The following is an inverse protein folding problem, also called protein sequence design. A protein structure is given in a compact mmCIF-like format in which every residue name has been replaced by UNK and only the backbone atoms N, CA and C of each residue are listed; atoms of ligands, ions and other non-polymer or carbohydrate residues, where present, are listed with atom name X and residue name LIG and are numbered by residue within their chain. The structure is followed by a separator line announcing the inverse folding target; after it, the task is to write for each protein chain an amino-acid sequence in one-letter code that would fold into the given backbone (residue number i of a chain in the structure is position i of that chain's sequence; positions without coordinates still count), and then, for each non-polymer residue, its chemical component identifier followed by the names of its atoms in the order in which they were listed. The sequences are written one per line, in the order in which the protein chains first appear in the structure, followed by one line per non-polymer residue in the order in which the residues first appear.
data_IF_374964786010
#
_entry.id   IF_374964786010
#
_cell.length_a   1.000
_cell.length_b   1.000
_cell.length_c   1.000
_cell.angle_alpha   90.00
_cell.angle_beta   90.00
_cell.angle_gamma   90.00
#
_symmetry.space_group_name_H-M   'P 1'
#
loop_
_entity.id
_entity.type
_entity.pdbx_description
1 polymer ?
#
# COMPACT_ATOMS: atom_id res chain seq x y z
N UNK A 1 25.32 2.27 3.84
CA UNK A 1 25.72 1.87 5.16
C UNK A 1 25.47 0.09 5.08
N UNK A 2 26.75 -0.48 5.39
CA UNK A 2 26.20 -2.00 5.41
C UNK A 2 25.68 -2.58 6.75
N UNK A 3 24.43 -2.88 6.62
CA UNK A 3 23.84 -3.17 7.48
C UNK A 3 24.36 -4.85 7.66
N UNK A 4 24.81 -5.23 9.54
CA UNK A 4 25.80 -6.46 9.60
C UNK A 4 24.75 -6.69 10.98
N UNK A 5 25.33 -8.06 11.09
CA UNK A 5 24.63 -9.33 11.99
C UNK A 5 25.23 -8.70 13.18
N UNK A 6 25.03 -9.72 14.36
CA UNK A 6 25.81 -9.62 15.46
C UNK A 6 27.52 -10.23 15.08
N UNK A 7 28.02 -11.01 14.16
CA UNK A 7 29.10 -11.37 14.18
C UNK A 7 30.10 -10.71 12.72
N UNK A 8 29.32 -9.68 12.85
CA UNK A 8 29.73 -8.39 11.67
C UNK A 8 29.94 -9.03 9.94
N UNK A 9 28.78 -9.92 9.56
CA UNK A 9 28.58 -10.21 8.14
C UNK A 9 27.55 -9.32 7.67
N UNK A 10 26.92 -9.55 6.85
CA UNK A 10 25.64 -9.04 6.01
C UNK A 10 24.75 -9.55 7.00
N UNK A 11 23.98 -8.58 7.04
CA UNK A 11 22.28 -9.32 7.96
C UNK A 11 21.37 -9.86 7.12
N UNK A 12 21.42 -10.97 7.57
CA UNK A 12 20.08 -12.08 6.72
C UNK A 12 18.95 -11.36 6.59
N UNK A 13 18.16 -11.59 5.12
CA UNK A 13 17.11 -11.36 4.75
C UNK A 13 16.22 -11.79 5.58
N UNK A 14 14.96 -11.27 5.54
CA UNK A 14 13.88 -11.64 6.56
C UNK A 14 13.46 -13.18 5.81
N UNK A 15 13.17 -13.14 4.34
CA UNK A 15 13.11 -14.17 3.78
C UNK A 15 14.04 -15.54 3.47
N UNK A 16 15.01 -15.24 4.75
CA UNK A 16 16.32 -15.96 4.94
C UNK A 16 16.44 -16.78 6.16
N UNK A 17 15.85 -16.36 7.11
CA UNK A 17 15.57 -16.52 8.49
C UNK A 17 14.28 -17.06 9.38
N UNK A 18 14.43 -18.16 10.53
CA UNK A 18 13.65 -18.98 11.02
C UNK A 18 13.04 -18.28 12.06
N UNK A 19 11.68 -17.62 11.95
CA UNK A 19 11.66 -16.76 13.26
C UNK A 19 10.26 -17.47 14.44
N UNK A 20 10.89 -16.87 15.52
CA UNK A 20 9.34 -17.78 17.03
C UNK A 20 8.55 -16.78 16.64
N UNK A 21 7.36 -17.09 17.06
CA UNK A 21 6.14 -16.54 16.47
C UNK A 21 5.52 -15.23 17.77
N UNK A 22 6.78 -14.80 18.65
CA UNK A 22 6.84 -13.73 19.28
C UNK A 22 7.74 -12.59 18.62
N UNK A 23 9.34 -13.54 17.87
CA UNK A 23 9.81 -12.43 17.31
C UNK A 23 8.82 -11.94 15.95
N UNK A 24 8.11 -13.42 14.64
CA UNK A 24 7.16 -12.04 14.05
C UNK A 24 6.34 -11.29 14.44
N UNK A 25 5.71 -11.15 15.27
CA UNK A 25 5.03 -10.05 16.08
C UNK A 25 5.63 -8.77 16.33
N UNK A 26 6.65 -9.04 17.25
CA UNK A 26 7.77 -7.62 17.34
C UNK A 26 8.09 -7.32 15.71
N UNK A 27 8.80 -7.89 15.24
CA UNK A 27 9.00 -7.63 14.08
C UNK A 27 8.01 -7.28 13.21
N UNK A 28 6.47 -7.52 13.28
CA UNK A 28 5.85 -7.15 12.45
C UNK A 28 5.22 -5.51 12.64
N UNK A 29 5.21 -5.34 13.90
CA UNK A 29 4.77 -4.33 15.23
C UNK A 29 5.72 -3.15 14.21
N UNK A 30 6.98 -2.95 14.58
CA UNK A 30 8.02 -2.48 13.93
C UNK A 30 8.23 -2.40 12.67
N UNK A 31 8.19 -2.90 11.99
CA UNK A 31 8.41 -2.96 10.11
C UNK A 31 6.74 -2.19 9.82
N UNK A 32 5.50 -2.30 10.57
CA UNK A 32 4.13 -1.14 10.26
C UNK A 32 4.53 -0.30 10.53
N UNK A 33 5.05 -0.12 11.90
CA UNK A 33 5.64 2.01 12.24
C UNK A 33 6.82 2.12 11.22
N UNK A 34 7.51 1.26 10.93
CA UNK A 34 8.42 1.99 9.88
C UNK A 34 7.50 2.10 8.42
N UNK A 35 6.58 1.53 8.04
CA UNK A 35 5.56 2.18 6.85
C UNK A 35 4.89 3.41 7.00
N UNK A 36 4.23 2.97 8.49
CA UNK A 36 3.36 4.78 8.86
C UNK A 36 4.50 5.75 8.47
N UNK A 37 5.82 5.41 9.14
CA UNK A 37 6.67 7.06 9.25
C UNK A 37 7.28 6.98 7.86
N UNK A 38 7.12 6.05 6.83
CA UNK A 38 7.42 6.61 5.48
C UNK A 38 6.14 6.88 4.64
N UNK A 39 4.78 6.74 4.98
CA UNK A 39 3.95 7.49 4.55
C UNK A 39 3.74 8.74 5.02
N UNK A 40 3.72 8.83 6.37
CA UNK A 40 3.56 10.66 6.73
C UNK A 40 4.88 11.44 6.34
N UNK A 41 5.82 10.67 5.64
CA UNK A 41 6.71 11.60 4.67
C UNK A 41 6.36 11.53 3.19
N UNK A 42 5.11 11.02 3.32
CA UNK A 42 4.49 10.82 1.34
C UNK A 42 5.14 10.19 0.60
N UNK A 43 5.58 8.71 1.39
CA UNK A 43 6.43 7.92 0.80
C UNK A 43 6.01 6.75 0.96
N UNK A 44 6.02 5.59 -0.40
CA UNK A 44 5.08 4.18 -0.36
C UNK A 44 6.83 4.03 -1.00
N UNK A 45 6.87 2.61 -0.30
CA UNK A 45 8.08 2.03 -0.63
C UNK A 45 7.85 1.13 -2.05
N UNK A 46 7.26 0.64 -2.87
CA UNK A 46 6.86 0.01 -3.75
C UNK A 46 7.32 -1.16 -4.20
N UNK A 47 8.36 -1.82 -3.49
CA UNK A 47 7.96 -3.01 -3.95
C UNK A 47 8.49 -3.63 -2.51
N UNK A 48 7.80 -3.39 -1.34
CA UNK A 48 8.30 -4.26 -0.28
C UNK A 48 7.66 -5.51 0.33
N UNK A 49 9.06 -6.07 0.79
CA UNK A 49 8.69 -7.49 0.92
C UNK A 49 9.87 -8.13 1.69
N UNK A 50 9.63 -9.62 1.94
CA UNK A 50 10.83 -10.02 2.99
C UNK A 50 12.16 -9.70 2.38
N UNK A 51 12.24 -9.67 0.88
CA UNK A 51 13.49 -9.95 0.56
C UNK A 51 14.08 -8.44 0.35
N UNK A 52 13.11 -7.25 0.87
CA UNK A 52 13.57 -5.45 0.98
C UNK A 52 13.94 -5.42 2.46
N UNK A 53 14.07 -6.61 3.50
CA UNK A 53 14.35 -6.19 5.15
C UNK A 53 15.29 -7.64 5.52
N UNK A 54 16.14 -6.37 5.70
CA UNK A 54 17.36 -7.18 6.63
C UNK A 54 17.23 -7.05 8.11
N UNK A 55 17.58 -8.86 8.44
CA UNK A 55 16.97 -8.88 10.23
C UNK A 55 18.64 -8.61 11.38
N UNK A 56 18.77 -7.19 11.32
CA UNK A 56 20.19 -6.51 12.06
C UNK A 56 19.89 -7.37 13.84
N UNK A 57 20.73 -6.95 14.35
CA UNK A 57 20.99 -7.36 15.64
C UNK A 57 19.86 -6.58 16.65
N UNK A 58 19.65 -5.37 16.12
CA UNK A 58 18.31 -5.05 16.97
C UNK A 58 17.14 -4.76 16.37
N UNK A 59 16.85 -5.39 15.07
CA UNK A 59 15.28 -5.90 14.88
C UNK A 59 15.52 -5.65 13.22
N UNK A 60 14.22 -5.43 12.39
CA UNK A 60 14.08 -5.80 11.12
C UNK A 60 14.24 -4.61 10.56
N UNK A 61 15.01 -4.08 9.42
CA UNK A 61 15.10 -2.56 8.77
C UNK A 61 14.76 -2.91 7.00
N UNK A 62 13.90 -1.71 7.01
CA UNK A 62 13.52 -1.66 5.35
C UNK A 62 14.75 -1.56 4.80
N UNK A 63 14.90 -2.36 3.37
CA UNK A 63 16.18 -1.72 2.84
C UNK A 63 15.75 -1.49 1.11
N UNK A 64 16.59 -0.84 0.85
CA UNK A 64 15.75 -0.72 -0.97
C UNK A 64 15.22 -0.14 -1.69
N UNK A 65 15.21 1.37 -1.49
CA UNK A 65 14.74 2.61 -1.62
C UNK A 65 14.33 3.61 -3.04
N UNK A 66 15.04 2.46 -4.37
CA UNK A 66 14.75 2.61 -5.71
C UNK A 66 13.85 2.97 -6.13
N UNK A 67 12.83 2.48 -6.06
CA UNK A 67 11.16 1.97 -5.92
C UNK A 67 10.12 2.98 -5.63
N UNK A 68 10.65 3.70 -4.70
CA UNK A 68 9.51 4.67 -3.45
C UNK A 68 9.10 5.67 -4.45
N UNK A 69 7.59 5.87 -4.30
CA UNK A 69 6.66 6.37 -5.13
C UNK A 69 6.08 7.77 -4.01
N UNK A 70 5.59 8.73 -4.62
CA UNK A 70 4.56 9.24 -3.64
C UNK A 70 3.39 9.16 -3.46
N UNK A 71 2.60 8.90 -2.30
CA UNK A 71 1.57 9.05 -1.62
C UNK A 71 0.74 9.79 -2.39
N UNK A 72 0.75 11.11 -2.42
CA UNK A 72 -0.30 11.98 -2.74
C UNK A 72 0.09 12.76 -4.32
N UNK A 73 1.44 12.37 -5.47
CA UNK A 73 1.40 12.02 -6.52
C UNK A 73 1.39 10.98 -7.46
N UNK A 74 0.71 9.79 -7.19
CA UNK A 74 0.62 8.97 -7.66
C UNK A 74 -1.27 8.03 -7.69
N UNK A 75 -1.70 7.94 -8.74
CA UNK A 75 -2.87 7.23 -8.60
C UNK A 75 -2.77 6.02 -8.34
N UNK A 76 -1.62 4.97 -8.63
CA UNK A 76 -1.42 3.69 -7.81
C UNK A 76 -1.30 3.71 -6.50
N UNK A 77 -0.72 4.54 -5.91
CA UNK A 77 -0.12 5.46 -3.93
C UNK A 77 -0.42 3.70 -3.38
N UNK A 78 -2.20 4.06 -3.13
CA UNK A 78 -2.96 2.90 -2.27
C UNK A 78 -2.84 1.31 -2.49
N UNK A 79 -3.17 1.40 -3.87
CA UNK A 79 -2.55 -0.01 -4.24
C UNK A 79 -1.44 -0.60 -3.51
N UNK A 80 -0.09 0.08 -4.41
CA UNK A 80 1.25 -0.46 -3.90
C UNK A 80 1.47 -0.38 -2.31
N UNK A 81 0.87 0.28 -1.64
CA UNK A 81 1.33 0.62 -0.05
C UNK A 81 0.60 -0.58 0.18
N UNK A 82 -0.88 -1.25 -0.22
CA UNK A 82 -1.81 -2.23 0.45
C UNK A 82 -0.88 -3.54 0.53
N UNK A 83 -0.31 -3.18 -1.16
CA UNK A 83 0.08 -4.62 -1.45
C UNK A 83 1.72 -4.61 -0.39
N UNK A 84 2.65 -3.39 -0.07
CA UNK A 84 3.69 -3.24 0.20
C UNK A 84 3.39 -3.83 2.01
N UNK A 85 2.01 -3.63 2.65
CA UNK A 85 2.13 -4.22 3.93
C UNK A 85 1.22 -5.42 3.62
N UNK A 86 0.79 -5.79 2.51
CA UNK A 86 0.26 -7.37 2.46
C UNK A 86 1.41 -8.29 2.14
N UNK A 87 2.55 -8.48 1.84
CA UNK A 87 3.43 -8.94 1.43
C UNK A 87 4.19 -9.00 2.52
N UNK A 88 4.36 -7.35 3.77
CA UNK A 88 4.90 -8.06 5.03
C UNK A 88 3.93 -9.14 5.86
N UNK A 89 2.60 -8.63 5.83
CA UNK A 89 1.45 -9.59 6.71
C UNK A 89 1.70 -11.27 6.16
N UNK A 90 1.46 -11.74 4.79
CA UNK A 90 1.97 -12.53 4.02
C UNK A 90 3.34 -13.33 4.56
N UNK A 91 4.26 -12.82 5.06
CA UNK A 91 5.60 -13.31 5.18
C UNK A 91 5.35 -13.79 6.60
N UNK A 92 5.06 -12.83 7.59
CA UNK A 92 5.64 -13.36 8.79
C UNK A 92 4.23 -13.83 9.15
N UNK A 93 3.18 -13.79 8.62
CA UNK A 93 1.65 -14.94 9.46
C UNK A 93 2.18 -16.12 9.14
N UNK A 94 3.37 -16.94 8.04
CA UNK A 94 3.82 -17.84 8.04
C UNK A 94 4.61 -18.38 9.70
N UNK A 95 5.17 -17.51 10.35
CA UNK A 95 5.00 -18.07 11.95
C UNK A 95 4.08 -17.33 12.94
N UNK A 96 3.32 -16.47 12.64
CA UNK A 96 2.11 -16.42 13.48
C UNK A 96 0.58 -15.58 12.55
N UNK A 97 0.28 -17.30 12.77
CA UNK A 97 -1.17 -17.45 11.74
C UNK A 97 -2.33 -15.95 11.61
N UNK A 98 -2.48 -15.71 13.24
CA UNK A 98 -2.93 -14.66 13.76
C UNK A 98 -3.22 -13.21 12.72
N UNK A 99 -1.59 -12.91 12.39
CA UNK A 99 -1.42 -11.81 11.66
C UNK A 99 -2.13 -11.27 10.46
N UNK A 100 -2.36 -12.83 9.73
CA UNK A 100 -3.33 -12.73 8.49
C UNK A 100 -4.65 -12.37 8.21
N UNK A 101 -5.07 -11.56 9.66
CA UNK A 101 -6.42 -11.18 10.03
C UNK A 101 -6.11 -9.53 10.50
N UNK A 102 -5.02 -9.44 10.31
CA UNK A 102 -4.61 -8.06 9.93
C UNK A 102 -5.06 -6.57 8.98
N UNK A 103 -5.26 -5.74 9.36
CA UNK A 103 -5.97 -4.80 7.63
C UNK A 103 -4.93 -3.28 8.44
N UNK A 104 -3.77 -3.95 8.60
CA UNK A 104 -3.19 -2.45 9.08
C UNK A 104 -2.91 -1.33 7.94
N UNK A 105 -2.74 -2.21 6.43
CA UNK A 105 -2.85 -1.38 5.43
C UNK A 105 -4.15 -0.46 5.01
N UNK A 106 -5.01 -1.16 5.06
CA UNK A 106 -6.33 -0.39 4.79
C UNK A 106 -6.63 0.90 6.10
N UNK A 107 -6.28 0.40 7.18
CA UNK A 107 -6.50 1.49 8.40
C UNK A 107 -5.15 2.70 8.20
N UNK A 108 -4.15 2.12 7.90
CA UNK A 108 -2.79 3.39 7.90
C UNK A 108 -3.10 4.73 6.71
N UNK A 109 -3.73 3.79 5.46
CA UNK A 109 -4.16 5.11 4.50
C UNK A 109 -5.74 5.25 4.55
N UNK A 110 -6.79 5.10 5.52
CA UNK A 110 -7.31 5.75 6.11
C UNK A 110 -7.38 7.03 6.60
N UNK A 111 -6.62 6.63 7.73
CA UNK A 111 -5.88 8.03 8.85
C UNK A 111 -5.01 9.06 7.78
N UNK A 112 -4.42 8.21 6.92
CA UNK A 112 -3.48 9.35 6.01
C UNK A 112 -4.61 10.34 5.08
N UNK A 113 -5.48 9.26 4.48
CA UNK A 113 -6.38 10.27 3.58
C UNK A 113 -6.89 11.36 4.22
N UNK A 114 -7.63 10.86 5.53
CA UNK A 114 -8.48 12.24 6.40
C UNK A 114 -7.41 13.11 7.18
N UNK A 115 -5.84 12.91 7.11
CA UNK A 115 -4.85 13.92 7.35
C UNK A 115 -4.59 13.21 8.86
N UNK A 116 -5.30 12.24 9.31
CA UNK A 116 -4.56 12.29 11.01
C UNK A 116 -3.83 10.85 10.64
N UNK A 117 -3.30 10.57 9.98
CA UNK A 117 -1.82 9.82 10.62
C UNK A 117 -0.68 10.25 10.85
N UNK A 118 -0.15 9.94 12.39
CA UNK A 118 0.94 10.56 12.50
C UNK A 118 2.34 9.40 13.01
N UNK A 119 3.26 10.04 12.98
CA UNK A 119 4.37 8.85 12.91
C UNK A 119 4.10 7.83 14.18
N UNK A 120 3.54 8.48 15.18
CA UNK A 120 3.02 7.34 16.60
C UNK A 120 1.76 7.43 16.82
N UNK A 121 1.03 7.42 15.76
CA UNK A 121 -0.57 7.18 15.85
C UNK A 121 -0.54 5.79 16.00
N UNK A 122 -1.32 5.52 16.99
CA UNK A 122 -1.44 3.98 17.56
C UNK A 122 -2.54 3.35 16.58
N UNK A 123 -1.68 1.86 15.59
CA UNK A 123 -2.74 1.46 14.75
C UNK A 123 -3.46 0.06 15.57
N UNK A 124 -4.44 -0.38 15.23
CA UNK A 124 -5.27 -1.44 15.49
C UNK A 124 -5.35 -2.73 15.45
N UNK A 125 -4.88 -2.95 13.82
CA UNK A 125 -4.51 -3.79 12.77
C UNK A 125 -6.05 -4.19 11.79
N UNK A 126 -7.33 -3.57 12.63
CA UNK A 126 -8.43 -3.72 12.68
C UNK A 126 -9.29 -2.90 11.44
N UNK A 127 -9.75 -3.29 10.54
CA UNK A 127 -10.56 -2.26 9.54
C UNK A 127 -11.83 -3.23 9.08
N UNK A 128 -12.85 -2.28 9.03
CA UNK A 128 -14.30 -1.87 8.65
C UNK A 128 -14.42 -1.76 7.12
N UNK A 129 -14.72 -2.87 6.44
CA UNK A 129 -14.43 -2.53 4.81
C UNK A 129 -16.12 -1.51 4.30
N UNK A 130 -16.18 -0.48 3.96
CA UNK A 130 -17.11 -0.31 3.38
C UNK A 130 -17.76 -1.01 2.00
N UNK A 131 -18.92 -2.14 2.51
CA UNK A 131 -18.86 -2.79 1.57
C UNK A 131 -19.89 -2.22 0.53
N UNK A 132 -20.47 -1.14 0.58
CA UNK A 132 -21.07 0.00 -0.42
C UNK A 132 -20.23 -0.11 -1.66
N UNK A 133 -20.59 -0.87 -2.45
CA UNK A 133 -20.01 -1.40 -4.18
C UNK A 133 -19.99 -0.19 -4.75
N UNK A 134 -19.47 0.12 -5.22
CA UNK A 134 -19.78 1.96 -5.67
C UNK A 134 -20.90 1.54 -6.98
N UNK A 135 -21.65 2.32 -7.60
CA UNK A 135 -22.75 2.15 -8.21
C UNK A 135 -21.65 1.93 -9.51
N UNK A 136 -21.67 0.75 -9.84
CA UNK A 136 -21.55 0.96 -11.43
C UNK A 136 -22.21 1.09 -12.80
N UNK A 137 -23.43 0.87 -11.99
CA UNK A 137 -24.79 1.71 -13.06
C UNK A 137 -24.63 3.07 -13.24
N UNK A 138 -24.37 3.44 -12.17
CA UNK A 138 -24.06 5.03 -12.51
C UNK A 138 -22.91 6.15 -13.28
N UNK A 139 -22.05 5.27 -13.16
CA UNK A 139 -20.76 5.43 -13.83
C UNK A 139 -20.84 5.01 -15.46
N UNK A 140 -21.62 3.95 -15.58
CA UNK A 140 -22.49 3.31 -17.32
C UNK A 140 -22.74 4.31 -17.68
N UNK A 141 -23.77 4.77 -16.90
CA UNK A 141 -25.15 5.81 -17.81
C UNK A 141 -23.86 6.78 -17.65
N UNK A 142 -23.02 7.38 -16.84
CA UNK A 142 -22.70 8.64 -16.97
C UNK A 142 -21.75 8.74 -18.94
N UNK A 143 -21.05 7.37 -18.88
CA UNK A 143 -20.50 7.18 -19.63
C UNK A 143 -20.68 7.00 -21.15
N UNK A 144 -22.75 6.25 -21.06
CA UNK A 144 -23.21 6.51 -22.47
C UNK A 144 -24.23 7.84 -22.69
N UNK A 145 -24.45 8.41 -21.71
CA UNK A 145 -24.47 10.12 -21.81
C UNK A 145 -23.47 10.95 -22.52
N UNK A 146 -22.30 10.80 -21.72
CA UNK A 146 -21.19 11.69 -22.83
C UNK A 146 -20.85 10.99 -24.38
N UNK A 147 -21.56 10.15 -24.66
CA UNK A 147 -20.63 9.24 -25.99
C UNK A 147 -21.99 9.95 -26.59
N UNK A 148 -23.98 9.88 -26.45
CA UNK A 148 -25.13 10.24 -26.71
C UNK A 148 -24.94 11.46 -27.29
N UNK A 149 -24.39 12.72 -26.07
CA UNK A 149 -24.41 13.97 -26.40
C UNK A 149 -22.68 14.33 -27.62
N UNK A 150 -21.86 13.58 -27.44
CA UNK A 150 -20.61 13.79 -28.84
C UNK A 150 -21.12 13.55 -30.17
N UNK A 151 -22.28 12.10 -29.98
CA UNK A 151 -22.78 12.06 -30.98
C UNK A 151 -23.85 12.54 -32.06
N UNK A 152 -24.78 13.42 -31.13
CA UNK A 152 -25.77 14.46 -31.64
C UNK A 152 -24.86 15.83 -32.25
N UNK A 153 -23.95 16.06 -31.38
CA UNK A 153 -22.80 17.32 -31.66
C UNK A 153 -22.18 16.81 -33.00
N UNK A 154 -21.53 15.79 -33.38
CA UNK A 154 -21.15 15.18 -34.47
C UNK A 154 -22.03 15.17 -35.33
N UNK A 155 -23.41 14.77 -35.44
CA UNK A 155 -24.40 14.98 -36.63
C UNK A 155 -24.64 16.04 -37.14
N UNK A 156 -25.30 17.28 -35.88
CA UNK A 156 -25.09 18.26 -36.31
C UNK A 156 -24.06 19.34 -36.91
N UNK A 157 -22.94 18.81 -36.65
CA UNK A 157 -21.97 19.48 -37.51
C UNK A 157 -21.87 18.82 -38.98
N UNK A 158 -22.48 17.51 -39.23
CA UNK A 158 -21.74 17.18 -40.47
C UNK A 158 -23.36 17.66 -41.35
N UNK A 159 -24.79 17.59 -40.44
CA UNK A 159 -25.28 18.25 -41.02
C UNK A 159 -25.42 19.83 -41.61
N UNK A 160 -24.33 20.14 -40.59
CA UNK A 160 -24.41 21.37 -41.43
C UNK A 160 -23.43 21.96 -42.40
N UNK A 161 -22.80 21.10 -42.46
CA UNK A 161 -21.55 20.85 -43.24
C UNK A 161 -21.89 20.44 -44.70
N UNK A 162 -23.56 19.58 -44.78
CA UNK A 162 -24.51 18.99 -46.23
C UNK A 162 -25.10 20.08 -46.61
N UNK A 163 -25.78 21.22 -45.82
CA UNK A 163 -26.36 22.41 -46.60
C UNK A 163 -25.40 23.37 -47.12
N UNK A 164 -25.86 23.34 -48.46
CA UNK A 164 -25.30 24.00 -49.35
C UNK A 164 -25.60 25.47 -49.68
#
# INVERSE_FOLDING_TARGET
ALVTDADGHSAPRLGEVELTADEARDYYQRLVRDVVRMLCLGLIHGDLSEYNVLVAPHGPVIIDLPQVVSAAGNNAARTMLLRDVNNLRASLSRFAPELAKTYYGEEMWALYEHGELKPDTPLTGEFEFDEHTADLYAVLDSIEDARQVALIRQQGREAAAEEP
#
